data_IF_002106283587
#
_entry.id   IF_002106283587
#
_cell.length_a   1.000
_cell.length_b   1.000
_cell.length_c   1.000
_cell.angle_alpha   90.00
_cell.angle_beta   90.00
_cell.angle_gamma   90.00
#
_symmetry.space_group_name_H-M   'P 1'
#
loop_
_entity.id
_entity.type
_entity.pdbx_description
1 polymer ?
#
# COMPACT_ATOMS: atom_id res chain seq x y z
N UNK A 1 -5.20 6.03 0.34
CA UNK A 1 -5.42 6.15 -1.26
C UNK A 1 -5.00 5.40 -1.93
N UNK A 2 -4.08 4.78 -1.55
CA UNK A 2 -3.61 3.28 -2.22
C UNK A 2 -5.37 2.69 -3.00
N UNK A 3 -5.80 2.47 -2.42
CA UNK A 3 -7.15 1.08 -2.56
C UNK A 3 -7.97 2.53 -3.38
N UNK A 4 -7.68 3.47 -2.91
CA UNK A 4 -8.67 4.56 -4.61
C UNK A 4 -8.34 4.21 -5.96
N UNK A 5 -7.01 4.52 -5.49
CA UNK A 5 -5.80 4.55 -6.80
C UNK A 5 -6.65 2.94 -7.81
N UNK A 6 -5.75 2.02 -7.08
CA UNK A 6 -6.10 0.06 -7.76
C UNK A 6 -7.56 0.70 -8.40
N UNK A 7 -8.98 0.79 -7.29
CA UNK A 7 -10.14 0.81 -7.79
C UNK A 7 -10.53 1.68 -8.83
N UNK A 8 -10.00 2.91 -8.90
CA UNK A 8 -9.62 3.86 -10.61
C UNK A 8 -9.28 3.28 -11.64
N UNK A 9 -8.20 2.01 -11.53
CA UNK A 9 -7.69 0.94 -12.94
C UNK A 9 -8.92 -0.24 -12.37
N UNK A 10 -9.46 -0.54 -11.66
CA UNK A 10 -10.66 -1.58 -11.90
C UNK A 10 -9.88 -2.68 -11.30
N UNK A 11 -9.26 -2.69 -10.21
CA UNK A 11 -9.26 -3.53 -9.16
C UNK A 11 -10.33 -3.58 -8.25
N UNK A 12 -10.72 -4.87 -7.87
CA UNK A 12 -11.20 -5.80 -7.17
C UNK A 12 -10.32 -5.57 -6.00
N UNK A 13 -11.03 -4.94 -4.62
CA UNK A 13 -10.12 -3.95 -3.43
C UNK A 13 -11.24 -4.93 -2.10
N UNK A 14 -11.86 -5.57 -2.47
CA UNK A 14 -12.59 -6.45 -1.11
C UNK A 14 -13.20 -4.99 -0.55
N UNK A 15 -13.21 -5.46 1.34
CA UNK A 15 -13.66 -4.15 2.17
C UNK A 15 -12.90 -3.49 2.38
N UNK A 16 -11.60 -2.63 1.57
CA UNK A 16 -10.93 -1.85 1.84
C UNK A 16 -11.02 -0.48 1.67
N UNK A 17 -10.46 0.64 2.42
CA UNK A 17 -10.85 1.90 2.61
C UNK A 17 -10.52 2.45 1.20
N UNK A 18 -11.92 3.05 0.92
CA UNK A 18 -11.98 3.96 -0.80
C UNK A 18 -12.36 5.25 -0.21
N UNK A 19 -11.96 5.82 -1.05
CA UNK A 19 -12.96 7.54 -1.22
C UNK A 19 -13.39 7.71 -2.86
N UNK A 20 -14.48 7.13 -2.96
CA UNK A 20 -15.40 7.11 -4.29
C UNK A 20 -15.09 8.42 -4.37
N UNK A 21 -15.22 9.55 -3.96
CA UNK A 21 -15.37 10.88 -4.80
C UNK A 21 -14.38 11.27 -5.09
N UNK A 22 -13.07 10.22 -4.87
CA UNK A 22 -11.60 10.91 -5.66
C UNK A 22 -11.16 9.91 -6.78
N UNK A 23 -11.94 8.92 -6.95
CA UNK A 23 -11.64 8.02 -8.37
C UNK A 23 -11.23 8.77 -9.59
N UNK A 24 -11.96 10.01 -9.89
CA UNK A 24 -11.77 10.36 -11.18
C UNK A 24 -10.56 11.37 -11.02
N UNK A 25 -10.19 12.00 -9.40
CA UNK A 25 -8.91 12.76 -9.56
C UNK A 25 -7.98 11.57 -9.39
N UNK A 26 -8.07 10.84 -9.15
CA UNK A 26 -7.15 9.38 -8.65
C UNK A 26 -6.60 9.02 -10.81
N UNK A 27 -7.14 8.33 -11.71
CA UNK A 27 -7.55 8.44 -12.87
C UNK A 27 -6.64 9.78 -13.55
N UNK A 28 -7.53 10.91 -12.95
CA UNK A 28 -6.53 11.91 -13.53
C UNK A 28 -4.89 12.34 -13.22
N UNK A 29 -4.75 12.08 -12.02
CA UNK A 29 -3.30 11.69 -11.37
C UNK A 29 -2.02 10.86 -11.72
N UNK A 30 -2.87 9.97 -12.48
CA UNK A 30 -2.32 8.72 -13.17
C UNK A 30 -1.67 9.60 -14.45
N UNK A 31 -2.44 9.71 -15.25
CA UNK A 31 -2.48 10.21 -16.50
C UNK A 31 -1.26 11.16 -16.40
N UNK A 32 -1.89 12.29 -15.59
CA UNK A 32 -0.33 13.54 -15.19
C UNK A 32 1.03 12.83 -14.93
N UNK A 33 0.70 11.42 -14.40
CA UNK A 33 2.09 10.89 -13.41
C UNK A 33 3.08 10.47 -15.36
N UNK A 34 2.07 9.88 -15.83
CA UNK A 34 2.52 9.63 -17.20
C UNK A 34 3.21 10.64 -18.60
N UNK A 35 2.15 11.52 -18.41
CA UNK A 35 2.50 12.24 -19.06
C UNK A 35 4.37 13.43 -18.51
N UNK A 36 4.38 13.33 -17.52
CA UNK A 36 5.35 13.94 -16.63
C UNK A 36 6.69 12.84 -17.09
N UNK A 37 6.52 11.83 -17.30
CA UNK A 37 7.69 10.60 -17.30
C UNK A 37 7.84 10.47 -15.53
N UNK A 38 6.82 10.91 -14.40
CA UNK A 38 6.66 10.63 -13.27
C UNK A 38 5.99 8.69 -13.12
N UNK A 39 7.19 8.19 -12.19
CA UNK A 39 6.27 6.72 -11.56
C UNK A 39 5.59 7.04 -10.67
N UNK A 40 4.87 6.35 -10.74
CA UNK A 40 3.60 6.39 -9.48
C UNK A 40 3.42 5.22 -9.30
N UNK A 41 4.15 4.50 -7.72
CA UNK A 41 4.41 2.71 -7.75
C UNK A 41 3.30 2.92 -6.40
N UNK A 42 2.25 1.77 -6.85
CA UNK A 42 1.05 1.12 -6.42
C UNK A 42 1.19 -0.28 -5.38
N UNK A 43 0.29 -0.63 -4.67
CA UNK A 43 0.71 -1.61 -3.90
C UNK A 43 0.46 -2.99 -5.30
N UNK A 44 1.40 -3.96 -4.76
CA UNK A 44 1.31 -5.16 -5.99
C UNK A 44 0.39 -6.18 -4.91
N UNK A 45 0.98 -6.13 -3.73
CA UNK A 45 0.51 -7.08 -2.99
C UNK A 45 -0.08 -6.83 -1.24
N UNK A 46 -0.93 -7.15 -0.58
CA UNK A 46 -1.26 -6.41 0.35
C UNK A 46 -1.66 -8.08 1.58
N UNK A 47 -1.12 -7.41 3.07
CA UNK A 47 -1.38 -8.51 4.00
C UNK A 47 -2.94 -7.68 4.51
N UNK A 48 -4.10 -8.69 4.11
CA UNK A 48 -5.41 -8.68 4.45
C UNK A 48 -6.20 -9.42 5.87
N UNK A 49 -6.99 -9.05 6.05
CA UNK A 49 -8.27 -9.45 7.32
C UNK A 49 -9.33 -9.52 6.57
N UNK A 50 -10.58 -10.64 7.47
CA UNK A 50 -11.65 -10.64 7.37
C UNK A 50 -12.26 -9.60 8.34
N UNK A 51 -12.10 -9.79 9.17
CA UNK A 51 -12.31 -9.09 10.84
C UNK A 51 -11.73 -7.86 11.16
N UNK A 52 -11.49 -6.54 11.67
CA UNK A 52 -10.74 -5.65 12.02
C UNK A 52 -10.53 -5.94 13.24
N UNK A 53 -9.05 -5.93 13.67
CA UNK A 53 -8.93 -6.11 15.64
C UNK A 53 -10.02 -5.20 16.52
N UNK A 54 -10.44 -5.67 17.51
CA UNK A 54 -10.75 -4.78 18.56
C UNK A 54 -10.33 -5.68 19.75
N UNK A 55 -9.61 -4.29 20.38
CA UNK A 55 -8.79 -3.27 19.99
C UNK A 55 -7.59 -3.56 19.21
N UNK A 56 -7.66 -2.39 18.33
CA UNK A 56 -6.94 -2.10 17.32
C UNK A 56 -5.71 -2.68 17.38
N UNK A 57 -4.50 -3.15 18.51
CA UNK A 57 -3.87 -3.60 18.68
C UNK A 57 -3.89 -5.13 18.86
N UNK A 58 -4.91 -5.67 19.14
CA UNK A 58 -5.18 -7.13 19.12
C UNK A 58 -4.24 -8.68 17.87
N UNK A 59 -4.18 -9.09 18.13
CA UNK A 59 -3.41 -10.50 17.64
C UNK A 59 -5.14 -10.53 16.45
N UNK A 60 -4.80 -10.64 15.28
CA UNK A 60 -5.36 -11.03 13.81
C UNK A 60 -5.14 -12.23 12.89
N UNK A 61 -5.65 -12.91 12.37
CA UNK A 61 -5.71 -13.93 11.76
C UNK A 61 -5.10 -13.21 9.84
N UNK A 62 -3.91 -13.29 9.58
CA UNK A 62 -3.91 -12.38 8.20
C UNK A 62 -3.33 -13.35 7.00
N UNK A 63 -3.72 -12.55 5.48
CA UNK A 63 -3.59 -13.50 4.54
C UNK A 63 -2.74 -12.86 3.61
N UNK A 64 -1.99 -12.82 2.46
CA UNK A 64 -1.06 -12.29 2.01
C UNK A 64 -2.24 -12.51 0.75
N UNK A 65 -2.58 -11.32 -0.64
CA UNK A 65 -3.07 -11.71 -1.57
C UNK A 65 -2.39 -10.35 -2.29
N UNK A 66 -2.33 -11.06 -3.85
CA UNK A 66 -1.82 -9.75 -4.75
C UNK A 66 -2.89 -8.97 -4.92
N UNK A 67 -2.51 -7.95 -5.58
CA UNK A 67 -3.77 -6.79 -5.71
C UNK A 67 -4.90 -7.12 -6.71
N UNK A 68 -4.54 -7.85 -7.33
CA UNK A 68 -5.59 -8.26 -8.33
C UNK A 68 -6.66 -9.48 -8.35
N UNK A 69 -5.89 -10.06 -7.22
CA UNK A 69 -6.84 -10.88 -6.35
C UNK A 69 -7.80 -11.20 -5.33
N UNK A 70 -7.64 -10.14 -4.52
CA UNK A 70 -8.08 -9.66 -3.81
C UNK A 70 -9.83 -9.97 -3.20
N UNK A 71 -9.75 -11.21 -2.60
CA UNK A 71 -11.19 -11.72 -1.98
C UNK A 71 -12.31 -10.44 -1.86
N UNK A 72 -13.57 -10.73 -1.78
CA UNK A 72 -14.57 -9.38 -1.88
C UNK A 72 -14.99 -9.16 -0.28
N UNK A 73 -14.21 -10.26 0.59
CA UNK A 73 -14.99 -10.43 2.33
C UNK A 73 -13.53 -10.09 3.05
N UNK A 74 -12.75 -9.34 2.10
CA UNK A 74 -11.25 -9.08 3.02
C UNK A 74 -10.85 -7.60 2.98
N UNK A 75 -10.19 -6.65 3.23
CA UNK A 75 -9.55 -5.85 3.60
C UNK A 75 -8.19 -5.72 3.69
N UNK A 76 -7.41 -4.74 3.05
CA UNK A 76 -5.62 -4.55 3.45
C UNK A 76 -5.50 -3.76 4.32
N UNK A 77 -4.74 -3.96 4.88
CA UNK A 77 -4.37 -3.68 6.22
C UNK A 77 -2.69 -3.40 6.44
N UNK A 78 -1.77 -3.72 5.66
CA UNK A 78 -0.26 -3.38 4.87
C UNK A 78 0.06 -3.91 3.66
N UNK A 79 1.01 -3.28 3.10
CA UNK A 79 1.80 -3.56 2.13
C UNK A 79 2.18 -4.90 2.17
N UNK A 80 2.28 -6.31 1.13
CA UNK A 80 2.60 -7.30 1.43
C UNK A 80 4.21 -7.53 0.82
N UNK A 81 4.98 -8.31 0.60
CA UNK A 81 6.38 -8.72 0.81
C UNK A 81 7.02 -8.19 -0.76
N UNK A 82 6.24 -8.52 -1.89
CA UNK A 82 6.75 -8.38 -3.22
C UNK A 82 6.25 -6.66 -3.33
N UNK A 83 5.54 -5.78 -2.70
CA UNK A 83 5.74 -4.38 -2.47
C UNK A 83 6.63 -3.80 -1.64
N UNK A 84 6.65 -4.53 -0.57
CA UNK A 84 8.17 -3.84 -0.21
C UNK A 84 9.59 -4.51 -0.72
N UNK A 85 9.44 -5.24 -1.58
CA UNK A 85 10.80 -5.13 -2.76
C UNK A 85 10.51 -4.24 -3.56
N UNK A 86 9.41 -3.94 -4.56
CA UNK A 86 9.18 -2.53 -5.15
C UNK A 86 9.47 -1.40 -4.34
N UNK A 87 8.73 -1.47 -3.23
CA UNK A 87 9.32 0.17 -3.07
C UNK A 87 10.89 0.26 -2.47
N UNK A 88 11.64 -0.83 -2.10
CA UNK A 88 12.84 -0.71 -1.96
C UNK A 88 13.48 -0.45 -3.08
N UNK A 89 12.95 -1.11 -4.09
CA UNK A 89 14.29 -1.02 -5.04
C UNK A 89 13.90 0.59 -5.84
N UNK A 90 13.00 1.17 -5.59
CA UNK A 90 12.72 2.45 -5.89
C UNK A 90 13.31 3.60 -5.00
N UNK A 91 13.58 3.26 -3.94
CA UNK A 91 14.06 4.06 -2.58
C UNK A 91 15.71 3.71 -2.90
N UNK A 92 16.20 3.05 -3.41
CA UNK A 92 17.39 3.08 -3.60
C UNK A 92 18.28 3.35 -4.94
N UNK A 93 17.43 4.27 -5.57
CA UNK A 93 17.98 5.13 -6.63
C UNK A 93 17.09 6.28 -6.32
N UNK A 94 16.29 7.04 -5.01
CA UNK A 94 16.06 8.29 -5.08
C UNK A 94 17.35 9.02 -4.15
N UNK A 95 17.27 10.53 -4.68
CA UNK A 95 18.15 10.96 -3.78
C UNK A 95 17.83 11.56 -2.73
N UNK A 96 16.26 12.21 -2.60
CA UNK A 96 15.86 12.32 -1.51
C UNK A 96 14.37 11.98 -1.42
N UNK A 97 14.14 11.68 0.17
CA UNK A 97 13.21 10.86 0.42
C UNK A 97 12.15 11.55 1.24
N UNK A 98 11.07 12.04 1.06
CA UNK A 98 10.17 12.37 1.44
C UNK A 98 9.14 11.13 2.43
N UNK A 99 9.33 11.02 3.56
CA UNK A 99 8.16 10.09 4.16
C UNK A 99 6.79 10.50 4.88
N UNK A 100 5.96 10.59 4.11
CA UNK A 100 4.37 11.14 4.55
C UNK A 100 3.59 9.97 5.35
N UNK A 101 3.97 9.03 6.41
CA UNK A 101 3.48 8.22 7.14
C UNK A 101 3.72 6.89 7.19
N UNK A 102 2.99 6.07 7.92
CA UNK A 102 3.33 4.64 7.59
C UNK A 102 2.55 3.88 6.56
N UNK A 103 3.12 2.36 5.89
CA UNK A 103 2.12 1.89 4.85
C UNK A 103 0.91 1.43 5.43
N UNK A 104 1.13 1.12 6.34
CA UNK A 104 -0.38 0.13 7.20
C UNK A 104 -0.89 0.24 8.22
N UNK A 105 -1.71 0.02 8.94
CA UNK A 105 -2.09 0.09 10.37
C UNK A 105 -1.69 -0.52 11.36
N UNK A 106 -0.42 0.09 11.26
CA UNK A 106 1.13 0.24 12.07
C UNK A 106 0.75 -0.22 13.71
N UNK A 107 -0.20 0.44 14.33
CA UNK A 107 -0.69 0.53 15.64
C UNK A 107 -0.78 -1.20 15.66
N UNK A 108 -1.04 -2.25 15.23
CA UNK A 108 -1.19 -3.65 15.57
C UNK A 108 0.18 -3.67 14.72
N UNK A 109 0.88 -4.93 15.40
CA UNK A 109 2.02 -5.38 15.21
C UNK A 109 2.22 -6.53 14.04
N UNK A 110 0.95 -6.96 13.68
CA UNK A 110 0.59 -8.07 12.22
C UNK A 110 0.72 -7.00 11.29
N UNK A 111 0.60 -5.88 11.23
CA UNK A 111 0.56 -4.94 10.03
C UNK A 111 1.63 -3.81 9.98
N UNK A 112 2.94 -4.45 10.82
CA UNK A 112 4.14 -3.47 10.65
C UNK A 112 4.77 -3.77 9.78
N UNK A 113 4.78 -4.72 9.46
CA UNK A 113 6.25 -5.34 8.55
C UNK A 113 6.03 -4.60 7.26
N UNK A 114 5.40 -3.97 6.88
CA UNK A 114 5.45 -3.02 5.45
C UNK A 114 6.10 -2.04 5.68
N UNK A 115 5.81 -1.23 6.62
CA UNK A 115 6.47 -0.36 7.51
C UNK A 115 7.73 -0.03 7.61
N UNK A 116 8.25 -1.30 8.52
CA UNK A 116 9.44 -1.52 8.84
C UNK A 116 10.43 -1.74 7.38
N UNK A 117 9.90 -3.06 6.66
CA UNK A 117 10.85 -2.73 5.34
C UNK A 117 10.96 -1.89 4.32
N UNK A 118 10.28 -0.77 4.46
CA UNK A 118 10.50 0.74 3.97
C UNK A 118 11.43 1.31 4.38
N UNK A 119 11.29 1.58 5.73
CA UNK A 119 11.78 2.29 6.89
C UNK A 119 13.49 1.91 6.66
N UNK A 120 13.65 0.35 6.39
CA UNK A 120 15.19 -0.22 6.41
C UNK A 120 15.56 0.28 4.86
N UNK A 121 14.66 0.13 4.02
CA UNK A 121 15.47 0.71 2.63
C UNK A 121 15.77 1.86 2.82
N UNK A 122 15.21 2.96 3.34
CA UNK A 122 15.27 4.18 3.67
C UNK A 122 16.87 4.85 4.55
N UNK A 123 16.79 3.83 5.89
CA UNK A 123 17.91 3.72 6.45
C UNK A 123 19.27 3.44 5.58
N UNK A 124 18.84 2.32 4.59
CA UNK A 124 20.00 2.19 3.71
C UNK A 124 20.81 2.92 2.91
N UNK A 125 19.79 4.01 2.28
CA UNK A 125 19.88 4.73 1.30
C UNK A 125 20.77 5.00 1.77
N UNK A 126 22.04 5.59 0.32
CA UNK A 126 22.76 6.71 0.38
C UNK A 126 23.09 8.05 0.37
N UNK A 127 21.95 8.22 0.05
CA UNK A 127 21.85 9.73 -0.13
C UNK A 127 21.41 10.72 1.03
#
# INVERSE_FOLDING_TARGET
>A
MAYTFLKAQGYEIGLSLVDDSKLDYCKEMMEKAEKLGKKLLLPVDAVTIKDFPNPIDAPVEVEVYDSDKMPADREGCDIGPKTQALFADAVKTAKTVVWNGPMGVFENPDFQAGTIGVMDAIVKQPG
#
